data_IF_107294217137
#
_entry.id   IF_107294217137
#
_cell.length_a   1.000
_cell.length_b   1.000
_cell.length_c   1.000
_cell.angle_alpha   90.00
_cell.angle_beta   90.00
_cell.angle_gamma   90.00
#
_symmetry.space_group_name_H-M   'P 1'
#
loop_
_entity.id
_entity.type
_entity.pdbx_description
1 polymer ?
#
# COMPACT_ATOMS: atom_id res chain seq x y z
N UNK A 1 4.58 -8.19 -15.35
CA UNK A 1 5.79 -7.60 -14.18
C UNK A 1 6.20 -9.23 -13.56
N UNK A 2 7.62 -9.46 -13.59
CA UNK A 2 8.07 -10.02 -12.87
C UNK A 2 7.71 -9.56 -11.27
N UNK A 3 8.37 -10.45 -10.34
CA UNK A 3 7.43 -10.09 -8.44
C UNK A 3 8.63 -9.02 -7.77
N UNK A 4 10.08 -8.68 -8.67
CA UNK A 4 10.58 -7.81 -8.08
C UNK A 4 10.09 -6.57 -8.94
N UNK A 5 9.96 -6.52 -10.21
CA UNK A 5 9.39 -5.26 -10.84
C UNK A 5 7.91 -4.34 -10.00
N UNK A 6 7.11 -5.45 -9.70
CA UNK A 6 6.21 -5.10 -9.27
C UNK A 6 5.72 -4.66 -7.74
N UNK A 7 7.29 -5.25 -6.85
CA UNK A 7 7.57 -4.56 -5.72
C UNK A 7 8.25 -3.22 -5.73
N UNK A 8 9.51 -3.40 -7.05
CA UNK A 8 9.90 -2.00 -7.14
C UNK A 8 8.59 -0.70 -7.60
N UNK A 9 8.09 -0.98 -8.15
CA UNK A 9 6.79 -0.02 -8.38
C UNK A 9 6.12 0.54 -7.25
N UNK A 10 5.67 -0.46 -6.43
CA UNK A 10 4.76 -0.59 -5.08
C UNK A 10 5.63 0.78 -4.12
N UNK A 11 6.73 0.12 -4.25
CA UNK A 11 7.77 1.14 -3.44
C UNK A 11 8.09 2.57 -3.85
N UNK A 12 7.99 2.61 -5.40
CA UNK A 12 8.04 4.02 -6.10
C UNK A 12 7.14 4.54 -5.42
N UNK A 13 5.65 4.15 -5.58
CA UNK A 13 4.56 4.55 -5.46
C UNK A 13 4.32 5.39 -4.29
N UNK A 14 4.37 4.59 -3.18
CA UNK A 14 4.46 4.77 -1.85
C UNK A 14 5.82 6.40 -1.56
N UNK A 15 6.89 5.82 -2.33
CA UNK A 15 7.62 6.99 -1.70
C UNK A 15 6.99 8.25 -2.31
N UNK A 16 6.42 8.35 -3.88
CA UNK A 16 5.82 9.19 -4.26
C UNK A 16 4.84 10.00 -3.44
N UNK A 17 3.96 9.07 -2.93
CA UNK A 17 2.79 9.84 -2.08
C UNK A 17 3.70 10.06 -0.35
N UNK A 18 4.64 9.44 0.04
CA UNK A 18 5.12 9.94 1.04
C UNK A 18 5.73 11.58 1.28
N UNK A 19 6.17 11.54 0.23
CA UNK A 19 6.82 12.92 -0.46
C UNK A 19 6.15 13.94 -1.13
N UNK A 20 5.26 13.84 -1.06
CA UNK A 20 3.61 14.33 -2.12
C UNK A 20 3.57 15.91 -0.97
N UNK A 21 3.79 17.01 -0.67
CA UNK A 21 3.61 17.70 -0.11
C UNK A 21 2.35 18.34 0.08
N UNK A 22 1.68 18.46 -1.26
CA UNK A 22 0.31 19.01 -1.45
C UNK A 22 -1.04 17.81 -1.18
N UNK A 23 -0.57 16.40 -0.48
CA UNK A 23 -1.39 15.48 0.00
C UNK A 23 -1.02 15.48 1.66
N UNK A 24 -2.21 15.76 2.20
CA UNK A 24 -2.83 15.08 3.70
C UNK A 24 -2.73 14.26 4.32
N UNK A 25 -1.61 14.03 4.48
CA UNK A 25 -1.31 12.42 5.42
C UNK A 25 -1.69 12.65 6.96
N UNK A 26 -2.18 12.04 7.63
CA UNK A 26 -1.96 12.36 9.03
C UNK A 26 -0.39 11.90 9.53
N UNK A 27 -0.31 11.62 11.00
CA UNK A 27 1.13 11.47 11.19
C UNK A 27 1.06 9.79 11.26
N UNK A 28 -0.24 9.23 11.48
CA UNK A 28 -0.39 7.57 11.80
C UNK A 28 -0.29 7.32 9.82
N UNK A 29 -0.64 7.85 8.95
CA UNK A 29 -0.76 7.19 7.55
C UNK A 29 0.39 7.65 7.23
N UNK A 30 1.73 8.18 7.74
CA UNK A 30 2.96 8.70 7.32
C UNK A 30 3.76 7.43 8.25
N UNK A 31 3.46 7.22 9.29
CA UNK A 31 4.10 6.59 9.80
C UNK A 31 4.13 4.68 9.58
N UNK A 32 2.60 4.66 9.25
CA UNK A 32 2.38 3.26 8.42
C UNK A 32 3.52 3.16 6.80
N UNK A 33 3.37 4.47 6.35
CA UNK A 33 4.56 4.21 5.18
C UNK A 33 5.64 3.79 5.31
N UNK A 34 6.27 4.36 6.58
CA UNK A 34 7.68 4.35 6.72
C UNK A 34 7.60 2.83 6.94
N UNK A 35 6.97 2.26 7.59
CA UNK A 35 6.78 1.03 8.31
C UNK A 35 6.94 0.00 7.21
N UNK A 36 5.73 -0.16 6.61
CA UNK A 36 5.78 -1.14 5.35
C UNK A 36 6.92 -0.78 4.31
N UNK A 37 7.67 0.53 4.23
CA UNK A 37 8.06 0.34 3.09
C UNK A 37 9.63 0.32 3.77
N UNK A 38 10.08 0.11 4.83
CA UNK A 38 11.43 -0.12 5.48
C UNK A 38 11.01 -2.06 5.57
N UNK A 39 10.22 -2.56 5.80
CA UNK A 39 9.71 -4.12 5.79
C UNK A 39 9.38 -4.45 4.48
N UNK A 40 9.47 -3.75 3.04
CA UNK A 40 9.60 -4.25 1.95
C UNK A 40 10.60 -4.53 1.82
N UNK A 41 11.33 -3.25 1.96
CA UNK A 41 13.04 -2.90 1.66
C UNK A 41 13.80 -3.85 2.03
N UNK A 42 13.65 -4.58 3.07
CA UNK A 42 14.39 -5.60 4.17
C UNK A 42 13.75 -6.83 3.79
N UNK A 43 12.91 -7.29 3.00
CA UNK A 43 12.43 -8.27 2.32
C UNK A 43 11.43 -8.91 3.95
N UNK A 44 11.06 -8.50 4.41
CA UNK A 44 10.55 -8.49 5.97
C UNK A 44 9.12 -8.74 5.79
N UNK A 45 8.46 -8.13 4.89
CA UNK A 45 7.05 -8.55 4.17
C UNK A 45 6.89 -8.65 2.58
N UNK A 46 5.60 -8.75 2.26
CA UNK A 46 4.94 -8.42 0.95
C UNK A 46 4.43 -7.99 0.98
N UNK A 47 4.03 -7.44 -0.48
CA UNK A 47 3.34 -6.01 -1.17
C UNK A 47 1.70 -6.60 -0.57
N UNK A 48 1.23 -7.39 -0.91
CA UNK A 48 -0.02 -8.36 0.00
C UNK A 48 -0.47 -7.96 1.35
N UNK A 49 0.44 -8.19 2.01
CA UNK A 49 0.65 -8.16 3.34
C UNK A 49 1.04 -6.43 3.71
N UNK A 50 1.63 -6.00 3.28
CA UNK A 50 1.80 -4.18 2.84
C UNK A 50 0.53 -3.34 2.79
N UNK A 51 0.10 -3.94 1.47
CA UNK A 51 -1.27 -3.29 1.05
C UNK A 51 -2.42 -3.48 2.41
N UNK A 52 -2.18 -4.73 2.82
CA UNK A 52 -3.52 -5.06 3.80
C UNK A 52 -3.52 -3.87 5.03
N UNK A 53 -2.18 -3.75 5.20
CA UNK A 53 -1.79 -2.89 6.44
C UNK A 53 -2.29 -1.27 5.87
N UNK A 54 -1.29 -1.02 5.14
CA UNK A 54 -1.81 0.57 4.76
C UNK A 54 -2.91 0.78 4.33
N UNK A 55 -4.45 -0.15 3.20
CA UNK A 55 -5.56 0.14 2.72
C UNK A 55 -6.02 1.37 3.89
N UNK A 56 -6.70 1.00 5.01
CA UNK A 56 -6.98 2.23 5.71
C UNK A 56 -6.84 3.52 6.35
N UNK A 57 -5.42 3.60 6.12
CA UNK A 57 -4.81 4.47 6.56
C UNK A 57 -4.69 5.21 4.75
N UNK A 58 -4.73 5.36 3.56
CA UNK A 58 -4.54 5.49 2.10
C UNK A 58 -6.28 5.61 2.12
N UNK A 59 -7.24 5.24 2.25
CA UNK A 59 -8.45 5.39 2.21
C UNK A 59 -9.09 6.60 2.82
N UNK A 60 -8.74 6.38 4.46
CA UNK A 60 -8.64 7.74 5.20
C UNK A 60 -7.96 9.33 4.46
N UNK A 61 -6.86 9.26 4.08
CA UNK A 61 -6.10 9.95 3.11
C UNK A 61 -6.52 10.28 1.98
N UNK A 62 -7.13 9.48 1.14
CA UNK A 62 -7.81 9.87 0.31
C UNK A 62 -9.62 10.40 0.55
N UNK A 63 -10.42 10.42 1.50
CA UNK A 63 -11.14 11.41 1.66
C UNK A 63 -10.67 12.57 2.05
N UNK A 64 -9.99 13.28 2.17
CA UNK A 64 -9.24 14.14 2.52
C UNK A 64 -8.36 14.90 1.18
N UNK A 65 -8.49 14.21 -0.02
CA UNK A 65 -7.70 14.32 -0.84
C UNK A 65 -8.33 14.16 -2.11
N UNK A 66 -9.56 14.16 -2.39
CA UNK A 66 -10.32 13.31 -3.50
C UNK A 66 -10.35 13.46 -4.49
N UNK A 67 -9.23 14.70 -4.86
CA UNK A 67 -8.99 15.09 -6.12
C UNK A 67 -7.73 14.42 -6.31
N UNK A 68 -6.87 13.83 -5.68
CA UNK A 68 -5.83 12.96 -6.00
C UNK A 68 -5.82 12.28 -6.95
N UNK A 69 -5.48 11.93 -8.14
CA UNK A 69 -5.43 10.98 -9.35
C UNK A 69 -4.56 9.65 -8.55
N UNK A 70 -3.04 9.92 -7.98
CA UNK A 70 -1.85 9.55 -7.92
C UNK A 70 -2.37 8.86 -6.36
N UNK A 71 -2.95 9.54 -5.56
CA UNK A 71 -3.74 8.42 -4.28
C UNK A 71 -4.34 7.53 -5.19
N UNK A 72 -5.53 8.08 -5.58
CA UNK A 72 -6.64 7.19 -5.82
C UNK A 72 -6.67 6.29 -6.91
N UNK A 73 -5.72 6.34 -8.34
CA UNK A 73 -5.11 5.41 -9.07
C UNK A 73 -4.27 4.11 -7.87
N UNK A 74 -3.32 4.64 -7.18
CA UNK A 74 -2.62 3.73 -5.51
C UNK A 74 -3.75 3.12 -5.07
N UNK A 75 -4.73 3.48 -4.48
CA UNK A 75 -5.55 3.03 -4.17
C UNK A 75 -6.29 1.39 -4.38
N UNK A 76 -6.57 1.67 -5.72
CA UNK A 76 -6.94 0.60 -6.46
C UNK A 76 -5.98 -0.48 -6.68
N UNK A 77 -4.77 -0.52 -6.67
CA UNK A 77 -3.38 -1.02 -6.57
C UNK A 77 -3.21 -1.97 -5.58
N UNK A 78 -3.49 -0.90 -4.05
CA UNK A 78 -3.70 -1.70 -2.75
C UNK A 78 -5.01 -2.44 -2.81
N UNK A 79 -5.96 -2.21 -3.12
CA UNK A 79 -7.12 -3.38 -2.79
C UNK A 79 -6.83 -4.33 -4.01
N UNK A 80 -6.54 -4.51 -4.43
CA UNK A 80 -5.84 -5.61 -5.61
C UNK A 80 -5.25 -6.69 -5.17
N UNK A 81 -4.23 -6.14 -4.71
CA UNK A 81 -3.02 -6.87 -3.29
C UNK A 81 -3.54 -7.40 -2.50
N UNK A 82 -4.53 -6.44 -1.29
CA UNK A 82 -5.16 -6.85 -0.33
C UNK A 82 -6.08 -7.76 -0.32
N UNK A 83 -6.94 -7.87 -1.36
CA UNK A 83 -7.92 -9.07 -2.05
C UNK A 83 -6.73 -10.51 -1.67
N UNK A 84 -6.05 -10.03 -2.45
CA UNK A 84 -5.00 -11.58 -2.03
C UNK A 84 -4.28 -11.96 -0.95
N UNK A 85 -4.04 -11.35 -0.05
CA UNK A 85 -4.21 -11.43 0.94
C UNK A 85 -4.75 -12.17 2.08
N UNK A 86 -6.13 -11.46 1.98
CA UNK A 86 -7.29 -11.94 2.47
C UNK A 86 -7.63 -13.32 2.30
N UNK A 87 -7.88 -12.98 1.31
CA UNK A 87 -8.13 -14.61 0.57
C UNK A 87 -7.00 -16.17 0.50
N UNK A 88 -5.91 -15.64 0.70
CA UNK A 88 -4.92 -16.51 1.16
C UNK A 88 -4.89 -16.86 2.90
N UNK A 89 -5.18 -15.60 3.68
CA UNK A 89 -5.40 -16.01 5.45
C UNK A 89 -7.38 -16.89 5.21
N UNK A 90 -8.33 -16.73 4.22
CA UNK A 90 -9.00 -17.45 4.51
C UNK A 90 -9.82 -18.72 3.91
N UNK A 91 -8.89 -18.81 2.84
CA UNK A 91 -9.13 -20.02 2.21
C UNK A 91 -8.10 -21.02 2.67
N UNK A 92 -8.86 -22.08 2.85
CA UNK A 92 -7.66 -23.30 3.70
C UNK A 92 -6.81 -23.63 2.64
N UNK A 93 -5.90 -23.59 2.83
CA UNK A 93 -4.84 -24.54 1.86
C UNK A 93 -4.35 -25.66 1.24
N UNK A 94 -5.57 -26.36 1.45
CA UNK A 94 -6.13 -27.95 1.26
C UNK A 94 -6.60 -28.45 0.59
N UNK A 95 -6.75 -28.43 -0.88
CA UNK A 95 -7.75 -29.37 -1.52
C UNK A 95 -7.12 -30.78 -2.04
#
# INVERSE_FOLDING_TARGET
>A
MRKKEKQKYFMEKIHQIYNDKNLKLSKSCRKEILDQYKDLSNNKTNINYASYKLYPYLRDALYDNKDSKLLGDFLKIILKYRWKAYFAMILPTKF
#
